data_IF_184767484854
#
_entry.id   IF_184767484854
#
_cell.length_a   1.000
_cell.length_b   1.000
_cell.length_c   1.000
_cell.angle_alpha   90.00
_cell.angle_beta   90.00
_cell.angle_gamma   90.00
#
_symmetry.space_group_name_H-M   'P 1'
#
loop_
_entity.id
_entity.type
_entity.pdbx_description
1 polymer ?
2 non-polymer ?
#
# COMPACT_ATOMS: atom_id res chain seq x y z
N UNK A 3 8.84 18.28 3.12
CA UNK A 3 8.01 17.17 3.60
C UNK A 3 8.64 15.91 3.02
N UNK A 4 7.94 14.80 3.07
CA UNK A 4 8.46 13.58 2.49
C UNK A 4 7.99 13.46 1.07
N UNK A 5 8.88 13.75 0.17
CA UNK A 5 8.60 13.72 -1.25
C UNK A 5 8.39 12.28 -1.73
N UNK A 6 8.92 11.35 -0.97
CA UNK A 6 8.77 9.94 -1.26
C UNK A 6 7.38 9.44 -1.00
N UNK A 7 6.58 10.19 -0.24
CA UNK A 7 5.18 9.82 -0.02
C UNK A 7 4.41 9.78 -1.36
N UNK A 8 4.99 10.40 -2.40
CA UNK A 8 4.45 10.35 -3.75
C UNK A 8 4.50 8.92 -4.30
N UNK A 9 5.35 8.07 -3.70
CA UNK A 9 5.49 6.65 -4.06
C UNK A 9 4.11 5.97 -3.85
N UNK A 10 3.38 6.46 -2.81
CA UNK A 10 1.99 6.04 -2.51
C UNK A 10 1.05 6.32 -3.69
N UNK A 11 1.29 7.41 -4.39
CA UNK A 11 0.45 7.77 -5.52
C UNK A 11 0.62 6.74 -6.63
N UNK A 12 1.86 6.34 -6.86
CA UNK A 12 2.17 5.31 -7.84
C UNK A 12 1.71 3.94 -7.37
N UNK A 13 1.72 3.73 -6.06
CA UNK A 13 1.23 2.51 -5.42
C UNK A 13 -0.26 2.38 -5.76
N UNK A 14 -1.01 3.41 -5.40
CA UNK A 14 -2.44 3.50 -5.58
C UNK A 14 -2.82 3.24 -7.05
N UNK A 15 -2.07 3.84 -7.95
CA UNK A 15 -2.28 3.75 -9.36
C UNK A 15 -1.95 2.32 -9.87
N UNK A 16 -0.91 1.73 -9.31
CA UNK A 16 -0.42 0.45 -9.71
C UNK A 16 -1.40 -0.67 -9.44
N UNK A 17 -2.09 -0.63 -8.30
CA UNK A 17 -3.10 -1.67 -8.03
C UNK A 17 -4.19 -1.61 -9.08
N UNK A 18 -4.55 -0.40 -9.47
CA UNK A 18 -5.56 -0.13 -10.49
C UNK A 18 -5.26 -0.82 -11.81
N UNK A 19 -3.99 -0.97 -12.10
CA UNK A 19 -3.55 -1.58 -13.34
C UNK A 19 -3.90 -3.06 -13.31
N UNK A 20 -3.70 -3.68 -12.15
CA UNK A 20 -3.94 -5.10 -11.98
C UNK A 20 -5.40 -5.39 -11.67
N UNK A 21 -6.05 -4.43 -11.04
CA UNK A 21 -7.44 -4.58 -10.66
C UNK A 21 -8.36 -4.28 -11.84
N UNK A 22 -7.80 -3.58 -12.83
CA UNK A 22 -8.48 -3.24 -14.11
C UNK A 22 -9.68 -2.28 -13.84
N UNK A 23 -9.63 -1.61 -12.72
CA UNK A 23 -10.66 -0.68 -12.35
C UNK A 23 -10.11 0.73 -12.26
N UNK A 24 -10.95 1.70 -12.06
CA UNK A 24 -10.50 3.05 -12.00
C UNK A 24 -10.12 3.43 -10.56
N UNK A 25 -9.18 4.40 -10.37
CA UNK A 25 -8.71 4.82 -9.03
C UNK A 25 -9.81 5.45 -8.15
N UNK A 26 -10.97 5.59 -8.72
CA UNK A 26 -12.12 6.11 -8.04
C UNK A 26 -12.89 4.98 -7.39
N UNK A 27 -12.86 3.81 -8.03
CA UNK A 27 -13.65 2.66 -7.60
C UNK A 27 -12.84 1.75 -6.68
N UNK A 28 -11.85 2.30 -6.02
CA UNK A 28 -11.08 1.51 -5.10
C UNK A 28 -11.41 2.01 -3.71
N UNK A 29 -11.39 1.14 -2.76
CA UNK A 29 -11.64 1.52 -1.39
C UNK A 29 -10.38 1.48 -0.56
N UNK A 30 -9.82 2.63 -0.26
CA UNK A 30 -8.63 2.70 0.58
C UNK A 30 -8.97 2.74 2.07
N UNK A 31 -10.25 2.90 2.36
CA UNK A 31 -10.78 2.85 3.71
C UNK A 31 -11.33 1.45 3.99
N UNK A 32 -11.73 0.80 2.93
CA UNK A 32 -12.14 -0.56 3.00
C UNK A 32 -10.91 -1.41 2.75
N UNK A 33 -11.03 -2.69 2.95
CA UNK A 33 -9.89 -3.54 2.84
C UNK A 33 -9.61 -3.92 1.42
N UNK A 34 -8.39 -3.69 1.02
CA UNK A 34 -7.92 -4.01 -0.33
C UNK A 34 -7.84 -5.52 -0.58
N UNK A 35 -7.91 -6.31 0.50
CA UNK A 35 -7.86 -7.78 0.39
C UNK A 35 -9.24 -8.30 -0.09
N UNK A 36 -10.21 -7.37 -0.16
CA UNK A 36 -11.55 -7.67 -0.67
C UNK A 36 -11.54 -7.62 -2.20
N UNK A 37 -10.46 -7.11 -2.74
CA UNK A 37 -10.27 -7.02 -4.17
C UNK A 37 -9.25 -8.07 -4.57
N UNK A 38 -8.89 -8.13 -5.84
CA UNK A 38 -7.91 -9.11 -6.25
C UNK A 38 -6.51 -8.69 -5.83
N UNK A 39 -6.17 -9.05 -4.64
CA UNK A 39 -4.93 -8.75 -4.05
C UNK A 39 -4.43 -9.98 -3.30
N UNK A 40 -3.55 -10.68 -3.93
CA UNK A 40 -2.93 -11.85 -3.39
C UNK A 40 -1.70 -11.46 -2.60
N UNK A 41 -0.86 -12.39 -2.27
CA UNK A 41 0.24 -12.10 -1.43
C UNK A 41 1.47 -11.77 -2.26
N UNK A 42 1.42 -12.07 -3.53
CA UNK A 42 2.54 -11.80 -4.33
C UNK A 42 2.52 -10.32 -4.68
N UNK A 43 1.33 -9.79 -4.82
CA UNK A 43 1.17 -8.38 -4.96
C UNK A 43 1.64 -7.72 -3.70
N UNK A 44 1.20 -8.26 -2.57
CA UNK A 44 1.57 -7.73 -1.28
C UNK A 44 3.06 -7.79 -1.01
N UNK A 45 3.71 -8.92 -1.26
CA UNK A 45 5.15 -9.03 -1.05
C UNK A 45 5.93 -8.15 -2.01
N UNK A 46 5.35 -7.90 -3.17
CA UNK A 46 5.90 -6.99 -4.14
C UNK A 46 5.94 -5.59 -3.56
N UNK A 47 4.84 -5.20 -2.93
CA UNK A 47 4.70 -3.88 -2.31
C UNK A 47 5.81 -3.56 -1.34
N UNK A 48 6.09 -4.48 -0.43
CA UNK A 48 7.18 -4.31 0.58
C UNK A 48 8.46 -3.91 -0.07
N UNK A 49 8.86 -4.73 -0.99
CA UNK A 49 10.10 -4.60 -1.69
C UNK A 49 10.11 -3.31 -2.54
N UNK A 50 8.96 -3.01 -3.09
CA UNK A 50 8.78 -1.87 -3.95
C UNK A 50 9.01 -0.55 -3.22
N UNK A 51 8.40 -0.34 -2.08
CA UNK A 51 8.65 0.89 -1.33
C UNK A 51 9.90 0.84 -0.48
N UNK A 52 10.32 -0.37 -0.10
CA UNK A 52 11.55 -0.58 0.70
C UNK A 52 12.75 0.18 0.09
N UNK A 53 12.76 0.30 -1.24
CA UNK A 53 13.83 1.01 -1.97
C UNK A 53 13.91 2.52 -1.64
N UNK A 54 12.87 3.06 -1.00
CA UNK A 54 12.89 4.49 -0.60
C UNK A 54 13.14 4.61 0.88
N UNK A 55 13.43 3.49 1.52
CA UNK A 55 13.67 3.50 2.94
C UNK A 55 12.42 3.27 3.75
N UNK A 56 11.42 2.63 3.16
CA UNK A 56 10.21 2.30 3.85
C UNK A 56 10.37 1.01 4.60
N UNK A 57 9.93 1.01 5.81
CA UNK A 57 10.17 -0.06 6.74
C UNK A 57 8.89 -0.54 7.31
N UNK A 58 8.60 -1.81 7.10
CA UNK A 58 7.36 -2.42 7.53
C UNK A 58 7.43 -3.89 7.32
N UNK A 59 6.75 -4.60 8.16
CA UNK A 59 6.68 -6.00 8.02
C UNK A 59 5.40 -6.39 7.31
N UNK A 60 5.16 -7.63 7.17
CA UNK A 60 4.10 -8.09 6.32
C UNK A 60 2.73 -8.02 6.99
N UNK A 61 2.71 -8.17 8.28
CA UNK A 61 1.48 -8.43 9.00
C UNK A 61 0.67 -7.18 9.32
N UNK A 62 1.31 -6.04 9.43
CA UNK A 62 0.58 -4.80 9.69
C UNK A 62 -0.27 -4.41 8.49
N UNK A 63 0.24 -4.77 7.33
CA UNK A 63 -0.41 -4.55 6.05
C UNK A 63 -1.63 -5.43 5.92
N UNK A 64 -1.53 -6.59 6.52
CA UNK A 64 -2.61 -7.55 6.53
C UNK A 64 -3.63 -7.20 7.59
N UNK A 65 -3.15 -6.63 8.67
CA UNK A 65 -4.00 -6.29 9.79
C UNK A 65 -4.94 -5.16 9.43
N UNK A 66 -4.40 -4.15 8.77
CA UNK A 66 -5.20 -3.05 8.32
C UNK A 66 -4.91 -2.76 6.86
N UNK A 67 -5.50 -3.54 5.94
CA UNK A 67 -5.26 -3.36 4.52
C UNK A 67 -6.06 -2.21 3.98
N UNK A 68 -5.48 -1.05 4.08
CA UNK A 68 -6.07 0.21 3.70
C UNK A 68 -4.92 1.13 3.36
N UNK A 69 -5.00 1.91 2.28
CA UNK A 69 -3.88 2.80 1.95
C UNK A 69 -3.73 3.86 2.98
N UNK A 70 -4.83 4.19 3.59
CA UNK A 70 -4.88 5.15 4.69
C UNK A 70 -3.90 4.74 5.80
N UNK A 71 -3.95 3.46 6.19
CA UNK A 71 -3.04 2.95 7.22
C UNK A 71 -1.69 2.62 6.63
N UNK A 72 -1.67 2.16 5.37
CA UNK A 72 -0.43 1.82 4.70
C UNK A 72 0.48 3.00 4.53
N UNK A 73 -0.09 4.18 4.28
CA UNK A 73 0.71 5.41 4.15
C UNK A 73 1.47 5.68 5.46
N UNK A 74 0.82 5.41 6.60
CA UNK A 74 1.45 5.55 7.91
C UNK A 74 2.57 4.51 7.99
N UNK A 75 2.23 3.28 7.58
CA UNK A 75 3.14 2.14 7.53
C UNK A 75 4.33 2.42 6.64
N UNK A 76 4.14 3.29 5.69
CA UNK A 76 5.20 3.68 4.85
C UNK A 76 6.07 4.68 5.57
N UNK A 77 5.54 5.85 5.85
CA UNK A 77 6.36 6.93 6.36
C UNK A 77 7.01 6.72 7.72
N UNK A 78 6.27 6.31 8.70
CA UNK A 78 6.87 6.07 9.97
C UNK A 78 6.87 4.62 10.31
N UNK A 79 5.74 3.95 10.01
CA UNK A 79 5.38 2.65 10.51
C UNK A 79 5.56 2.53 12.05
N UNK A 80 6.80 2.59 12.42
CA UNK A 80 7.47 2.36 13.68
C UNK A 80 8.83 1.86 13.22
N UNK A 81 9.91 2.71 13.32
CA UNK A 81 11.25 2.49 12.77
C UNK A 81 11.53 1.18 12.02
N UNK A 82 11.85 0.14 12.73
CA UNK A 82 12.10 -1.20 12.21
C UNK A 82 11.68 -2.15 13.30
#
# INVERSE_FOLDING_TARGET
GTDNRHAADYQQLRERLIQELNLTPQQLHEESNLIQAGLDSIRLMRWLHWFRKNGYRLTLRELYAAPTLAAWNQLMLSRSPE
#
